data_IF_444698052706
#
_entry.id   IF_444698052706
#
_cell.length_a   1.000
_cell.length_b   1.000
_cell.length_c   1.000
_cell.angle_alpha   90.00
_cell.angle_beta   90.00
_cell.angle_gamma   90.00
#
_symmetry.space_group_name_H-M   'P 1'
#
loop_
_entity.id
_entity.type
_entity.pdbx_description
1 polymer ?
#
# COMPACT_ATOMS: atom_id res chain seq x y z
N UNK A 1 -34.56 9.10 -50.38
CA UNK A 1 -34.59 8.97 -48.91
C UNK A 1 -33.54 9.17 -47.87
N UNK A 2 -33.83 9.74 -47.27
CA UNK A 2 -32.99 10.10 -46.24
C UNK A 2 -32.89 8.77 -45.14
N UNK A 3 -31.95 8.48 -44.81
CA UNK A 3 -31.93 7.65 -43.16
C UNK A 3 -30.19 7.02 -42.93
N UNK A 4 -29.61 7.43 -42.17
CA UNK A 4 -28.90 7.84 -41.49
C UNK A 4 -28.43 6.32 -40.69
N UNK A 5 -26.72 6.49 -41.25
CA UNK A 5 -25.42 6.11 -40.76
C UNK A 5 -26.07 5.67 -39.23
N UNK A 6 -26.19 4.29 -38.92
CA UNK A 6 -25.80 4.00 -37.49
C UNK A 6 -25.23 2.31 -37.45
N UNK A 7 -24.40 2.62 -36.77
CA UNK A 7 -24.18 1.32 -35.26
C UNK A 7 -23.68 0.10 -35.92
N UNK A 8 -22.50 0.49 -36.57
CA UNK A 8 -20.94 -0.82 -36.13
C UNK A 8 -20.59 -0.56 -34.05
N UNK A 9 -21.63 -1.70 -33.59
CA UNK A 9 -21.84 -2.14 -32.22
C UNK A 9 -21.75 -3.70 -32.63
N UNK A 10 -20.14 -4.15 -31.87
CA UNK A 10 -19.81 -3.32 -31.09
C UNK A 10 -17.97 -4.13 -31.16
N UNK A 11 -16.71 -3.59 -31.57
CA UNK A 11 -15.42 -4.25 -31.36
C UNK A 11 -15.19 -4.30 -29.49
N UNK A 12 -15.52 -5.49 -29.31
CA UNK A 12 -15.37 -6.27 -28.11
C UNK A 12 -13.98 -6.23 -28.10
N UNK A 13 -12.88 -5.80 -28.07
CA UNK A 13 -11.69 -6.20 -27.92
C UNK A 13 -12.12 -6.21 -26.02
N UNK A 14 -11.43 -7.44 -25.60
CA UNK A 14 -11.62 -7.92 -24.28
C UNK A 14 -10.02 -6.67 -23.90
N UNK A 15 -10.08 -5.35 -23.81
CA UNK A 15 -8.88 -4.72 -23.19
C UNK A 15 -8.58 -5.22 -21.76
N UNK A 16 -7.70 -5.74 -21.85
CA UNK A 16 -7.60 -6.29 -20.14
C UNK A 16 -7.67 -4.55 -19.47
N UNK A 17 -7.53 -4.63 -17.95
CA UNK A 17 -7.52 -3.10 -17.49
C UNK A 17 -6.31 -3.58 -17.67
N UNK A 18 -5.75 -2.36 -17.76
CA UNK A 18 -5.07 -1.05 -18.27
C UNK A 18 -4.35 -1.43 -16.43
N UNK A 19 -4.25 -2.31 -15.77
CA UNK A 19 -3.40 -1.92 -14.50
C UNK A 19 -2.02 -1.59 -15.05
N UNK A 20 -2.31 0.35 -15.68
CA UNK A 20 -0.94 0.89 -15.43
C UNK A 20 -0.53 0.95 -14.11
N UNK A 21 -0.05 -0.04 -13.44
CA UNK A 21 0.36 -0.47 -12.25
C UNK A 21 2.40 -0.85 -12.92
N UNK A 22 2.58 0.75 -13.09
CA UNK A 22 3.83 1.48 -13.29
C UNK A 22 4.82 0.20 -12.81
N UNK A 23 5.57 0.08 -13.81
CA UNK A 23 7.03 -0.43 -12.88
C UNK A 23 7.70 0.05 -11.70
N UNK A 24 6.90 1.01 -10.94
CA UNK A 24 7.69 1.70 -10.28
C UNK A 24 8.32 0.31 -9.14
N UNK A 25 9.48 0.27 -9.24
CA UNK A 25 10.63 0.21 -8.22
C UNK A 25 10.30 0.85 -7.14
N UNK A 26 8.90 0.08 -6.52
CA UNK A 26 8.58 1.21 -5.60
C UNK A 26 9.55 1.05 -4.22
N UNK A 27 9.70 2.14 -3.24
CA UNK A 27 10.78 2.63 -2.05
C UNK A 27 10.93 1.10 -1.52
N UNK A 28 9.65 0.03 -1.16
CA UNK A 28 9.84 -0.34 -0.61
C UNK A 28 9.53 -2.09 -1.10
N UNK A 29 9.75 -1.91 -2.73
CA UNK A 29 10.14 -3.11 -3.45
C UNK A 29 11.02 -3.98 -2.34
N UNK A 30 10.59 -5.36 -2.21
CA UNK A 30 11.21 -6.57 -1.77
C UNK A 30 11.68 -6.33 -0.35
N UNK A 31 10.65 -5.35 0.29
CA UNK A 31 11.35 -4.84 1.75
C UNK A 31 10.13 -5.77 2.35
N UNK A 32 10.81 -6.35 3.71
CA UNK A 32 9.80 -6.88 4.74
C UNK A 32 9.02 -5.87 5.90
N UNK A 33 7.99 -5.53 5.79
CA UNK A 33 7.48 -4.87 6.13
C UNK A 33 5.71 -5.03 7.34
N UNK A 34 6.38 -4.82 8.86
CA UNK A 34 5.34 -5.23 9.71
C UNK A 34 4.43 -3.70 9.98
N UNK A 35 2.74 -4.53 10.11
CA UNK A 35 1.79 -3.45 10.57
C UNK A 35 1.79 -3.31 12.14
N UNK A 36 1.72 -2.86 13.15
CA UNK A 36 1.44 -3.09 14.59
C UNK A 36 0.31 -1.53 15.16
N UNK A 37 -0.47 -1.95 16.51
CA UNK A 37 -1.33 -1.43 16.54
C UNK A 37 -2.91 -1.30 15.46
N UNK A 38 -3.58 0.24 16.09
CA UNK A 38 -4.58 0.62 15.12
C UNK A 38 -4.02 2.04 14.47
N UNK A 39 -4.43 1.97 13.19
CA UNK A 39 -4.53 2.44 12.00
C UNK A 39 -5.72 3.90 12.11
N UNK A 40 -5.19 5.02 12.20
CA UNK A 40 -6.40 5.75 12.08
C UNK A 40 -6.86 6.20 10.93
N UNK A 41 -5.75 6.26 9.71
CA UNK A 41 -5.84 6.97 8.66
C UNK A 41 -5.90 5.54 7.17
N UNK A 42 -5.44 4.38 7.84
CA UNK A 42 -5.92 3.14 7.12
C UNK A 42 -6.58 2.11 7.71
N UNK A 43 -7.40 1.69 6.86
CA UNK A 43 -7.71 0.22 7.09
C UNK A 43 -6.81 -0.48 6.87
N UNK A 44 -6.65 -1.32 7.89
CA UNK A 44 -5.66 -2.74 7.97
C UNK A 44 -5.33 -3.34 6.89
N UNK A 45 -6.32 -3.56 6.13
CA UNK A 45 -6.94 -4.41 4.43
C UNK A 45 -6.16 -3.24 3.80
N UNK A 46 -6.76 -1.87 3.80
CA UNK A 46 -5.85 -0.92 2.82
C UNK A 46 -4.58 -0.54 2.76
N UNK A 47 -3.94 -0.63 3.69
CA UNK A 47 -2.22 -0.66 4.22
C UNK A 47 -1.58 -1.99 3.34
N UNK A 48 -2.25 -2.63 3.99
CA UNK A 48 -1.63 -4.37 3.36
C UNK A 48 -1.68 -4.21 1.95
N UNK A 49 -2.77 -4.09 1.40
CA UNK A 49 -2.82 -3.41 -0.27
C UNK A 49 -2.01 -2.56 -0.38
N UNK A 50 -1.59 -1.83 -0.22
CA UNK A 50 -0.83 -0.40 -0.54
C UNK A 50 0.90 -1.07 -0.92
N UNK A 51 1.05 -1.67 0.79
CA UNK A 51 2.21 -2.29 0.91
C UNK A 51 2.46 -3.33 0.09
N UNK A 52 1.52 -4.02 -0.82
CA UNK A 52 1.72 -4.96 -1.36
C UNK A 52 1.72 -4.86 -3.11
N UNK A 53 1.34 -3.81 -3.00
CA UNK A 53 1.00 -2.49 -4.35
C UNK A 53 2.45 -2.13 -4.80
N UNK A 54 3.16 -1.71 -3.63
CA UNK A 54 4.68 -1.08 -3.53
C UNK A 54 5.72 -2.21 -3.56
N UNK A 55 5.39 -3.56 -3.63
CA UNK A 55 6.09 -4.82 -3.85
C UNK A 55 7.05 -5.24 -2.18
N UNK A 56 6.22 -4.74 -1.21
CA UNK A 56 6.68 -5.00 -0.13
C UNK A 56 5.61 -6.48 0.52
N UNK A 57 6.34 -6.95 1.11
CA UNK A 57 6.24 -8.27 1.98
C UNK A 57 5.48 -7.74 3.53
N UNK A 58 4.14 -7.82 3.66
CA UNK A 58 3.78 -7.77 4.87
C UNK A 58 3.60 -9.05 5.56
N UNK A 59 4.22 -8.46 7.01
CA UNK A 59 4.10 -9.60 8.15
C UNK A 59 3.41 -9.06 9.15
N UNK A 60 3.12 -10.09 9.66
CA UNK A 60 2.26 -10.09 11.32
C UNK A 60 3.46 -9.41 12.39
N UNK A 61 4.78 -10.28 12.30
CA UNK A 61 5.74 -10.51 13.05
C UNK A 61 6.83 -10.36 12.77
N UNK A 62 7.78 -9.27 13.91
CA UNK A 62 8.55 -8.81 13.92
C UNK A 62 9.86 -9.64 13.66
N UNK A 63 11.05 -9.93 12.77
CA UNK A 63 11.83 -10.32 13.00
C UNK A 63 13.24 -10.52 12.43
N UNK A 64 13.98 -11.04 12.50
CA UNK A 64 15.48 -10.26 12.10
C UNK A 64 15.16 -9.71 10.66
N UNK A 65 14.29 -10.13 9.75
CA UNK A 65 14.53 -10.03 8.22
C UNK A 65 14.16 -8.87 8.04
N UNK A 66 12.85 -8.28 9.16
CA UNK A 66 12.03 -6.75 8.69
C UNK A 66 13.07 -6.13 8.89
N UNK A 67 12.57 -5.44 7.49
CA UNK A 67 13.51 -4.05 7.53
C UNK A 67 12.47 -2.70 8.09
N UNK A 68 10.89 -2.91 8.33
CA UNK A 68 10.18 -1.56 8.71
C UNK A 68 9.25 -2.39 9.43
N UNK A 69 8.76 -1.57 10.82
CA UNK A 69 7.77 -1.82 11.38
C UNK A 69 6.96 -0.35 11.39
N UNK A 70 5.64 -0.39 10.76
CA UNK A 70 4.81 0.75 10.42
C UNK A 70 3.56 0.37 11.80
N UNK A 71 3.69 1.37 12.67
CA UNK A 71 3.13 2.06 13.88
C UNK A 71 2.28 3.02 13.83
N UNK A 72 0.45 2.36 14.09
CA UNK A 72 -0.18 3.40 14.18
C UNK A 72 -0.16 3.82 15.32
N UNK A 73 -1.74 4.94 15.51
CA UNK A 73 -2.00 5.43 16.81
C UNK A 73 -2.00 4.80 17.70
N UNK A 74 -1.83 3.45 18.13
CA UNK A 74 -1.88 2.44 19.39
C UNK A 74 -0.54 1.78 19.47
N UNK A 75 0.36 2.43 19.65
CA UNK A 75 2.19 1.56 19.83
C UNK A 75 1.58 0.11 20.67
N UNK A 76 1.35 -1.29 19.72
CA UNK A 76 1.33 -2.32 20.83
C UNK A 76 2.47 -2.92 21.13
N UNK A 77 2.56 -4.06 21.94
CA UNK A 77 3.50 -4.37 22.63
C UNK A 77 5.02 -5.01 21.39
N UNK A 78 4.95 -4.61 20.59
CA UNK A 78 5.74 -5.35 19.03
C UNK A 78 6.55 -3.93 19.23
N UNK A 79 6.28 -2.29 19.26
CA UNK A 79 7.41 -1.43 19.10
C UNK A 79 8.50 -1.87 19.93
N UNK A 80 8.33 -2.15 21.27
CA UNK A 80 9.67 -2.55 21.75
C UNK A 80 10.44 -4.08 21.34
N UNK A 81 9.64 -5.04 20.49
CA UNK A 81 10.65 -6.06 20.17
C UNK A 81 11.31 -5.59 18.53
N UNK A 82 10.81 -4.25 18.05
CA UNK A 82 11.61 -3.98 16.75
C UNK A 82 12.44 -2.75 17.41
N UNK A 83 12.66 -2.25 18.51
CA UNK A 83 13.37 -1.37 18.88
C UNK A 83 14.91 -2.45 19.52
N UNK A 84 14.42 -3.46 19.84
CA UNK A 84 15.43 -4.63 20.54
C UNK A 84 16.09 -5.32 19.40
N UNK A 85 15.08 -5.17 18.15
CA UNK A 85 15.95 -5.99 17.03
C UNK A 85 16.63 -5.20 16.23
N UNK A 86 16.49 -3.72 16.60
CA UNK A 86 16.94 -2.45 15.65
C UNK A 86 16.12 -2.77 14.24
N UNK A 87 15.09 -3.18 14.28
CA UNK A 87 14.37 -2.18 12.92
C UNK A 87 13.79 -1.27 13.23
N UNK A 88 13.98 -0.48 11.92
CA UNK A 88 13.44 1.18 11.28
C UNK A 88 11.94 0.86 11.68
N UNK A 89 11.71 1.94 12.57
CA UNK A 89 9.66 2.02 13.15
C UNK A 89 9.64 3.36 12.29
N UNK A 90 8.96 3.30 11.51
CA UNK A 90 7.85 4.09 10.88
C UNK A 90 6.39 4.33 11.15
N UNK A 91 6.15 5.22 11.18
CA UNK A 91 4.77 5.74 11.25
C UNK A 91 3.52 5.59 10.33
N UNK A 92 2.62 5.83 10.20
CA UNK A 92 1.70 5.25 8.86
C UNK A 92 1.45 6.92 8.40
N UNK A 93 2.35 8.13 8.90
CA UNK A 93 2.78 9.41 8.34
C UNK A 93 3.69 8.98 7.12
N UNK A 94 4.60 8.61 7.98
CA UNK A 94 6.08 8.43 7.39
C UNK A 94 6.20 7.24 6.07
N UNK A 95 5.20 6.43 6.36
CA UNK A 95 4.97 5.66 4.92
C UNK A 95 4.37 6.11 3.80
N UNK A 96 3.22 6.98 4.10
CA UNK A 96 2.60 7.57 2.75
C UNK A 96 3.83 8.29 2.56
N UNK A 97 4.60 9.21 3.25
CA UNK A 97 5.42 10.42 2.65
C UNK A 97 6.59 9.57 1.61
N UNK A 98 6.91 8.01 2.40
CA UNK A 98 7.90 7.34 1.74
C UNK A 98 7.45 6.83 0.72
N UNK A 99 5.82 6.55 0.57
CA UNK A 99 5.29 5.98 -0.51
C UNK A 99 4.59 6.73 -1.68
N UNK A 100 4.93 8.14 -1.49
CA UNK A 100 4.06 9.37 -2.14
C UNK A 100 2.81 9.57 -2.34
N UNK A 101 2.18 8.22 -0.67
CA UNK A 101 0.55 8.30 -1.13
C UNK A 101 0.03 9.34 -0.34
N UNK A 102 -1.36 10.07 -0.82
CA UNK A 102 -1.62 10.86 -0.29
C UNK A 102 -2.44 10.05 1.33
N UNK A 103 -3.21 10.33 2.12
CA UNK A 103 -3.64 9.40 2.81
C UNK A 103 -5.08 9.38 2.56
N UNK A 104 -6.13 8.65 2.55
CA UNK A 104 -7.47 8.32 1.97
C UNK A 104 -8.10 9.21 3.02
N UNK A 105 -8.48 10.49 2.95
CA UNK A 105 -9.49 10.94 3.85
C UNK A 105 -8.90 11.95 4.90
N UNK A 106 -8.15 12.95 4.64
CA UNK A 106 -7.80 14.25 5.71
C UNK A 106 -8.31 15.04 4.38
N UNK A 107 -9.20 16.22 5.05
CA UNK A 107 -9.88 17.17 4.65
C UNK A 107 -8.30 17.91 5.02
N UNK A 108 -8.67 18.82 3.68
CA UNK A 108 -7.17 20.00 4.08
C UNK A 108 -7.73 21.07 4.78
#
# INVERSE_FOLDING_TARGET
LTLIKALTDAGLAPTPPAQSAVSAVGPLQGKTVVVTGTLSHFSRDSIKETLRSLGATVTDSVSKKTDYLIVGDAPGSKVAKAEKLGVSILTEADFLDLANQEPPGQPP
#
